data_IF_924479096885
#
_entry.id   IF_924479096885
#
_cell.length_a   1.000
_cell.length_b   1.000
_cell.length_c   1.000
_cell.angle_alpha   90.00
_cell.angle_beta   90.00
_cell.angle_gamma   90.00
#
_symmetry.space_group_name_H-M   'P 1'
#
loop_
_entity.id
_entity.type
_entity.pdbx_description
1 polymer ?
#
# COMPACT_ATOMS: atom_id res chain seq x y z
N UNK A 1 61.12 -55.09 -27.82
CA UNK A 1 59.88 -56.04 -29.13
C UNK A 1 58.62 -54.65 -28.71
N UNK A 2 58.08 -53.69 -29.44
CA UNK A 2 56.56 -53.52 -30.14
C UNK A 2 55.85 -52.70 -28.50
N UNK A 3 55.73 -51.45 -28.54
CA UNK A 3 55.29 -50.51 -29.01
C UNK A 3 53.68 -50.63 -28.25
N UNK A 4 53.01 -49.24 -28.30
CA UNK A 4 52.19 -48.67 -28.28
C UNK A 4 51.67 -47.65 -27.44
N UNK A 5 51.34 -46.28 -28.23
CA UNK A 5 50.13 -45.54 -28.25
C UNK A 5 50.09 -44.25 -27.37
N UNK A 6 50.07 -42.91 -27.83
CA UNK A 6 49.51 -41.73 -27.28
C UNK A 6 47.76 -41.84 -26.88
N UNK A 7 47.81 -41.27 -26.03
CA UNK A 7 45.97 -40.45 -26.15
C UNK A 7 46.34 -39.21 -25.30
N UNK A 8 45.65 -38.28 -25.84
CA UNK A 8 46.01 -37.07 -25.36
C UNK A 8 44.45 -36.72 -25.45
N UNK A 9 43.98 -36.24 -23.74
CA UNK A 9 42.94 -35.70 -23.08
C UNK A 9 42.63 -34.67 -22.41
N UNK A 10 42.24 -33.58 -23.04
CA UNK A 10 41.87 -32.43 -22.86
C UNK A 10 40.57 -32.70 -22.40
N UNK A 11 40.57 -32.54 -21.28
CA UNK A 11 39.64 -31.87 -20.09
C UNK A 11 39.41 -30.53 -19.98
N UNK A 12 38.23 -29.32 -20.53
CA UNK A 12 37.99 -28.34 -20.52
C UNK A 12 36.67 -28.71 -20.00
N UNK A 13 36.47 -28.70 -18.57
CA UNK A 13 35.07 -28.46 -18.06
C UNK A 13 35.04 -27.01 -16.98
N UNK A 14 34.90 -26.32 -17.35
CA UNK A 14 33.54 -24.97 -16.51
C UNK A 14 34.00 -24.78 -15.19
N UNK A 15 34.72 -23.23 -15.05
CA UNK A 15 34.43 -22.71 -14.20
C UNK A 15 32.98 -22.13 -13.53
N UNK A 16 32.29 -23.02 -12.80
CA UNK A 16 31.17 -22.54 -11.91
C UNK A 16 31.52 -21.42 -11.50
N UNK A 17 31.39 -20.10 -12.39
CA UNK A 17 30.78 -18.99 -11.47
C UNK A 17 29.88 -19.23 -10.82
N UNK A 18 29.86 -19.45 -9.63
CA UNK A 18 28.20 -19.05 -8.54
C UNK A 18 28.27 -17.63 -8.76
N UNK A 19 27.41 -16.92 -9.51
CA UNK A 19 26.82 -15.84 -9.53
C UNK A 19 26.16 -16.09 -8.74
N UNK A 20 26.32 -15.47 -7.32
CA UNK A 20 25.04 -14.98 -6.07
C UNK A 20 24.83 -13.78 -6.91
N UNK A 21 23.68 -14.59 -7.31
CA UNK A 21 22.30 -13.85 -7.97
C UNK A 21 22.00 -12.77 -6.70
N UNK A 22 22.46 -11.56 -6.33
CA UNK A 22 21.86 -10.86 -5.53
C UNK A 22 20.53 -10.84 -5.93
N UNK A 23 19.09 -11.22 -5.86
CA UNK A 23 17.99 -10.25 -5.62
C UNK A 23 17.95 -9.44 -5.52
N UNK A 24 17.78 -8.19 -6.47
CA UNK A 24 17.35 -7.19 -6.21
C UNK A 24 16.17 -7.24 -5.39
N UNK A 25 16.45 -6.69 -3.68
CA UNK A 25 15.40 -6.38 -3.13
C UNK A 25 14.92 -5.15 -3.60
N UNK A 26 13.88 -5.88 -4.20
CA UNK A 26 12.97 -3.68 -4.29
C UNK A 26 12.71 -3.80 -3.07
N UNK A 27 13.47 -2.11 -3.29
CA UNK A 27 12.70 -1.35 -2.17
C UNK A 27 11.56 -0.92 -2.48
N UNK A 28 10.56 -1.56 -2.62
CA UNK A 28 9.74 -0.71 -2.47
C UNK A 28 8.78 -1.02 -1.44
N UNK A 29 9.25 -0.72 -0.26
CA UNK A 29 9.00 -0.69 1.10
C UNK A 29 8.72 0.85 1.49
N UNK A 30 7.90 1.33 1.85
CA UNK A 30 8.19 2.84 2.22
C UNK A 30 9.05 2.81 3.72
N UNK A 31 9.76 3.55 3.67
CA UNK A 31 10.64 3.93 5.15
C UNK A 31 10.17 4.26 6.03
N UNK A 32 8.79 5.05 5.80
CA UNK A 32 7.78 5.58 6.67
C UNK A 32 6.53 5.03 6.79
N UNK A 33 6.37 5.28 7.92
CA UNK A 33 4.87 4.80 7.76
C UNK A 33 3.86 5.87 7.68
N UNK A 34 2.65 5.49 6.92
CA UNK A 34 1.79 6.58 6.54
C UNK A 34 0.68 6.69 7.19
N UNK A 35 -0.08 8.21 7.56
CA UNK A 35 -0.93 8.72 7.89
C UNK A 35 -1.98 9.54 7.37
N UNK A 36 -3.02 8.66 6.37
CA UNK A 36 -4.45 9.26 5.82
C UNK A 36 -5.25 9.71 6.54
N UNK A 37 -4.78 10.87 6.56
CA UNK A 37 -5.95 12.11 7.35
C UNK A 37 -7.12 12.44 6.82
N UNK A 38 -8.33 12.19 7.12
CA UNK A 38 -9.63 13.34 6.75
C UNK A 38 -9.27 14.16 6.37
N UNK A 39 -10.12 15.32 5.71
CA UNK A 39 -9.34 16.82 5.53
C UNK A 39 -9.81 17.53 6.74
N UNK A 40 -11.23 17.17 7.03
CA UNK A 40 -12.18 18.07 7.98
C UNK A 40 -11.97 17.39 9.57
N UNK A 41 -10.87 16.49 9.85
CA UNK A 41 -10.28 16.26 11.04
C UNK A 41 -9.47 17.00 11.70
N UNK A 42 -10.34 17.84 13.06
CA UNK A 42 -9.06 18.95 13.32
C UNK A 42 -9.71 18.95 14.68
N UNK A 43 -8.93 19.73 15.87
CA UNK A 43 -9.01 19.60 17.26
C UNK A 43 -8.85 18.20 18.47
N UNK A 44 -9.77 18.12 18.82
CA UNK A 44 -10.06 17.07 19.67
C UNK A 44 -10.13 15.29 18.67
N UNK A 45 -11.15 15.57 17.14
CA UNK A 45 -11.59 14.54 16.49
C UNK A 45 -10.18 13.94 15.96
N UNK A 46 -9.36 15.05 15.59
CA UNK A 46 -7.94 14.85 15.17
C UNK A 46 -7.19 14.03 16.26
N UNK A 47 -7.45 14.18 17.49
CA UNK A 47 -6.47 13.57 18.05
C UNK A 47 -7.12 12.38 18.63
N UNK A 48 -7.81 12.38 18.87
CA UNK A 48 -8.74 11.23 19.15
C UNK A 48 -8.32 9.94 17.90
N UNK A 49 -9.13 10.47 16.65
CA UNK A 49 -8.23 9.52 15.97
C UNK A 49 -7.08 9.32 15.52
N UNK A 50 -6.14 10.42 15.73
CA UNK A 50 -4.57 9.57 15.85
C UNK A 50 -4.45 8.57 16.95
N UNK A 51 -5.10 8.67 18.01
CA UNK A 51 -5.01 7.74 19.50
C UNK A 51 -5.62 6.39 19.24
N UNK A 52 -6.89 6.74 18.22
CA UNK A 52 -7.36 5.56 17.61
C UNK A 52 -6.53 4.41 16.72
N UNK A 53 -5.98 5.02 16.21
CA UNK A 53 -4.91 4.51 14.88
C UNK A 53 -3.40 4.58 15.17
N UNK A 54 -2.76 5.36 16.56
CA UNK A 54 -1.41 5.02 17.01
C UNK A 54 -0.38 5.75 16.24
N UNK A 55 -1.18 6.98 15.75
CA UNK A 55 -0.47 7.92 15.09
C UNK A 55 1.11 8.42 16.13
N UNK A 56 1.83 8.45 15.28
CA UNK A 56 3.10 8.59 15.96
C UNK A 56 3.78 9.94 15.39
N UNK A 57 4.73 10.52 15.40
CA UNK A 57 5.71 11.77 14.93
C UNK A 57 6.30 11.18 13.64
N UNK A 58 6.41 10.01 13.53
CA UNK A 58 7.23 9.04 12.27
C UNK A 58 6.46 8.81 11.42
N UNK A 59 5.11 9.49 11.09
CA UNK A 59 4.39 8.98 10.31
C UNK A 59 4.59 9.57 8.84
N UNK A 60 4.23 10.05 7.98
CA UNK A 60 4.12 10.53 6.73
C UNK A 60 2.28 11.05 6.73
N UNK A 61 1.90 12.07 6.51
CA UNK A 61 0.74 12.68 6.94
C UNK A 61 -0.02 12.58 5.46
N UNK A 62 -1.15 12.28 4.83
CA UNK A 62 -1.44 12.63 3.41
C UNK A 62 -3.14 13.32 3.53
N UNK A 63 -3.12 14.60 3.51
CA UNK A 63 -4.58 15.08 3.51
C UNK A 63 -5.45 14.37 2.79
N UNK A 64 -6.79 13.50 2.83
CA UNK A 64 -7.81 13.64 1.55
C UNK A 64 -8.81 13.99 2.12
N UNK A 65 -10.03 14.78 1.12
CA UNK A 65 -10.77 15.65 0.31
C UNK A 65 -12.06 14.87 -0.35
N UNK A 66 -13.02 15.84 -0.17
CA UNK A 66 -13.99 15.26 -0.95
C UNK A 66 -13.57 15.01 -2.70
N UNK A 67 -12.54 16.37 -2.72
CA UNK A 67 -12.14 15.80 -4.19
C UNK A 67 -11.37 14.97 -4.65
N UNK A 68 -10.81 14.16 -3.76
CA UNK A 68 -9.51 13.23 -3.83
C UNK A 68 -10.46 11.95 -3.52
N UNK A 69 -11.25 12.01 -3.08
CA UNK A 69 -13.08 11.02 -3.31
C UNK A 69 -13.31 10.45 -4.68
N UNK A 70 -13.49 12.01 -5.45
CA UNK A 70 -14.09 11.96 -6.26
C UNK A 70 -13.29 11.44 -7.33
N UNK A 71 -12.19 11.85 -7.06
CA UNK A 71 -10.81 11.33 -8.34
C UNK A 71 -10.30 9.74 -8.50
N UNK A 72 -10.55 9.69 -6.67
CA UNK A 72 -10.19 7.59 -7.01
C UNK A 72 -11.66 6.86 -6.76
N UNK A 73 -12.96 7.42 -6.81
CA UNK A 73 -13.44 6.70 -6.52
C UNK A 73 -14.91 7.38 -7.25
N UNK A 74 -15.04 7.04 -8.63
CA UNK A 74 -16.15 7.76 -9.25
C UNK A 74 -17.77 7.35 -9.87
N UNK A 75 -18.06 6.44 -8.14
CA UNK A 75 -19.20 6.24 -8.10
C UNK A 75 -19.35 6.62 -6.21
N UNK A 76 -18.40 7.57 -5.64
CA UNK A 76 -18.65 7.57 -4.68
C UNK A 76 -20.14 8.10 -4.31
N UNK A 77 -20.18 7.51 -2.63
CA UNK A 77 -21.44 8.76 -2.14
C UNK A 77 -21.18 10.39 -2.27
N UNK A 78 -22.71 10.97 -2.20
CA UNK A 78 -22.33 12.71 -2.24
C UNK A 78 -21.56 13.22 -1.35
N UNK A 79 -20.50 12.94 -0.58
CA UNK A 79 -19.69 13.15 0.78
C UNK A 79 -19.65 15.25 0.92
N UNK A 80 -19.91 15.74 2.14
CA UNK A 80 -19.65 16.94 2.20
C UNK A 80 -18.77 17.13 3.24
N UNK A 81 -18.19 16.03 3.99
CA UNK A 81 -16.84 15.82 4.79
C UNK A 81 -15.96 13.84 5.12
N UNK A 82 -14.88 14.66 4.78
CA UNK A 82 -14.12 13.74 5.43
C UNK A 82 -13.72 13.17 6.96
N UNK A 83 -13.95 12.12 7.69
CA UNK A 83 -13.56 11.62 8.92
C UNK A 83 -12.94 10.57 9.05
N UNK A 84 -13.35 9.86 7.69
CA UNK A 84 -12.56 8.54 8.16
C UNK A 84 -11.01 8.82 7.44
N UNK A 85 -10.18 8.03 8.66
CA UNK A 85 -8.81 7.63 8.51
C UNK A 85 -8.30 6.61 8.29
N UNK A 86 -6.67 6.65 7.82
CA UNK A 86 -5.96 5.18 7.60
C UNK A 86 -5.01 5.63 8.29
N UNK A 87 -3.97 4.22 8.58
CA UNK A 87 -2.31 4.30 8.37
C UNK A 87 -1.95 3.25 7.92
N UNK A 88 -1.37 2.83 7.10
CA UNK A 88 -0.82 2.09 6.54
C UNK A 88 1.13 1.58 6.65
N UNK A 89 1.44 0.97 7.49
CA UNK A 89 2.27 0.05 7.87
C UNK A 89 3.26 -1.01 7.47
N UNK A 90 4.43 -1.32 7.34
CA UNK A 90 4.97 -1.85 6.42
C UNK A 90 4.89 -3.49 7.46
N UNK A 91 4.50 -4.81 7.30
CA UNK A 91 4.82 -5.48 8.24
C UNK A 91 6.51 -6.31 8.40
N UNK A 92 6.43 -6.19 9.13
CA UNK A 92 8.32 -6.60 9.47
C UNK A 92 8.35 -8.35 9.24
N UNK A 93 7.12 -9.33 9.66
CA UNK A 93 6.57 -10.61 9.39
C UNK A 93 5.35 -10.88 8.59
N UNK A 94 5.50 -11.72 7.80
CA UNK A 94 4.13 -12.16 7.22
C UNK A 94 4.33 -11.99 5.85
N UNK A 95 3.64 -11.93 4.96
CA UNK A 95 2.91 -11.57 3.80
C UNK A 95 1.71 -11.11 3.70
N UNK A 96 1.22 -10.62 2.34
CA UNK A 96 -0.15 -9.95 2.37
C UNK A 96 -0.59 -8.61 3.02
N UNK A 97 -1.69 -7.98 2.79
CA UNK A 97 -2.00 -6.96 3.56
C UNK A 97 -3.11 -7.27 4.59
N UNK A 98 -2.78 -6.97 5.72
CA UNK A 98 -4.21 -6.95 6.47
C UNK A 98 -4.66 -5.66 7.14
N UNK A 99 -6.00 -5.56 7.09
CA UNK A 99 -6.65 -4.93 7.79
C UNK A 99 -7.88 -4.80 8.64
N UNK A 100 -8.00 -3.97 9.59
CA UNK A 100 -8.57 -3.69 10.62
C UNK A 100 -9.07 -2.64 10.83
N UNK A 101 -10.40 -2.36 11.12
CA UNK A 101 -11.28 -1.25 11.25
C UNK A 101 -11.17 -1.05 13.02
N UNK A 102 -10.55 -0.34 13.64
CA UNK A 102 -10.19 -0.20 14.93
C UNK A 102 -12.16 0.65 15.61
N UNK A 103 -12.86 1.25 14.49
CA UNK A 103 -14.16 2.18 15.20
C UNK A 103 -14.90 1.62 14.21
N UNK A 104 -15.32 0.37 14.28
CA UNK A 104 -16.53 -0.75 13.21
C UNK A 104 -17.79 0.36 13.47
N UNK A 105 -18.42 0.62 14.63
CA UNK A 105 -19.94 1.00 14.31
C UNK A 105 -19.07 2.46 13.84
N UNK A 106 -18.26 2.96 13.37
CA UNK A 106 -18.46 4.33 12.56
C UNK A 106 -17.81 4.33 11.18
N UNK A 107 -18.21 2.98 10.62
CA UNK A 107 -17.86 2.64 9.31
C UNK A 107 -18.81 2.25 8.98
N UNK A 108 -19.50 2.58 7.81
CA UNK A 108 -21.16 2.23 7.62
C UNK A 108 -21.00 1.31 6.62
N UNK A 109 -20.74 1.56 5.73
CA UNK A 109 -20.46 1.28 4.32
C UNK A 109 -19.42 -0.21 3.85
N UNK A 110 -17.94 0.62 3.69
CA UNK A 110 -16.88 0.06 3.04
C UNK A 110 -16.59 -0.52 3.84
N UNK A 111 -15.94 -2.10 3.69
CA UNK A 111 -15.48 -2.97 4.15
C UNK A 111 -14.25 -3.41 4.59
N UNK A 112 -13.61 -4.07 5.44
CA UNK A 112 -11.57 -3.74 5.41
C UNK A 112 -11.79 -4.93 4.10
N UNK A 113 -12.22 -5.64 3.48
CA UNK A 113 -12.27 -6.62 2.22
C UNK A 113 -11.80 -5.47 0.90
N UNK A 114 -13.02 -4.08 1.29
CA UNK A 114 -13.30 -3.25 0.37
C UNK A 114 -11.59 -2.54 0.40
N UNK A 115 -11.26 -2.29 1.52
CA UNK A 115 -9.67 -1.67 1.98
C UNK A 115 -8.99 -2.27 1.26
N UNK A 116 -8.33 -4.02 1.53
CA UNK A 116 -7.48 -5.19 1.53
C UNK A 116 -7.38 -4.86 -0.22
N UNK A 117 -8.67 -4.79 -0.92
CA UNK A 117 -8.43 -4.85 -2.29
C UNK A 117 -8.10 -3.59 -2.71
N UNK A 118 -8.22 -2.65 -1.96
CA UNK A 118 -7.82 -0.75 -2.75
C UNK A 118 -6.25 -0.98 -2.51
N UNK A 119 -5.68 -1.51 -1.44
CA UNK A 119 -4.05 -1.52 -0.99
C UNK A 119 -3.53 -2.45 -1.98
N UNK A 120 -4.09 -3.87 -2.29
CA UNK A 120 -3.33 -4.54 -2.90
C UNK A 120 -3.45 -3.87 -4.51
N UNK A 121 -4.42 -3.28 -4.79
CA UNK A 121 -5.27 -2.40 -6.44
C UNK A 121 -3.72 -1.69 -6.66
N UNK A 122 -3.37 -0.97 -5.29
CA UNK A 122 -2.90 0.04 -5.08
C UNK A 122 -1.09 -0.31 -5.16
N UNK A 123 -1.14 -1.84 -6.16
CA UNK A 123 0.26 -2.12 -5.39
C UNK A 123 0.98 -2.28 -3.80
N UNK A 124 -0.07 -2.04 -3.09
CA UNK A 124 0.89 -2.63 -1.70
C UNK A 124 0.71 -3.94 -1.32
N UNK A 125 1.85 -4.61 -0.93
CA UNK A 125 2.47 -6.44 -1.33
C UNK A 125 2.38 -6.70 0.18
N UNK A 126 2.60 -5.69 1.55
CA UNK A 126 3.06 -6.53 2.49
C UNK A 126 2.81 -5.52 4.01
N UNK A 127 1.81 -5.25 3.96
CA UNK A 127 1.24 -4.17 5.03
C UNK A 127 0.16 -4.29 6.37
N UNK A 128 0.27 -3.74 7.32
CA UNK A 128 -1.21 -3.53 8.00
C UNK A 128 -1.88 -2.34 8.28
N UNK A 129 -3.22 -2.50 7.99
CA UNK A 129 -3.53 -1.01 7.65
C UNK A 129 -4.95 -1.00 8.22
N UNK A 130 -4.55 0.08 9.50
CA UNK A 130 -6.15 0.28 10.15
C UNK A 130 -6.99 1.66 9.83
N UNK A 131 -7.95 1.40 10.02
CA UNK A 131 -9.01 2.53 9.75
C UNK A 131 -10.17 2.65 11.10
N UNK A 132 -9.83 3.94 11.10
CA UNK A 132 -10.78 4.48 11.95
C UNK A 132 -11.46 6.29 11.78
N UNK A 133 -12.69 6.71 12.17
CA UNK A 133 -14.00 7.70 11.88
C UNK A 133 -14.11 7.83 13.69
N UNK A 134 -14.10 9.55 13.57
CA UNK A 134 -14.72 9.41 14.69
C UNK A 134 -16.11 9.65 15.15
N UNK A 135 -16.59 9.96 13.95
CA UNK A 135 -18.32 9.65 13.59
C UNK A 135 -18.56 8.97 12.58
N UNK A 136 -20.06 8.37 13.11
CA UNK A 136 -20.49 7.36 11.54
C UNK A 136 -20.09 8.29 10.46
N UNK A 137 -19.14 6.94 9.60
CA UNK A 137 -19.13 7.75 7.84
C UNK A 137 -18.91 6.48 7.17
N UNK A 138 -19.38 6.92 5.68
CA UNK A 138 -19.21 5.39 4.84
C UNK A 138 -18.07 4.95 5.18
N UNK A 139 -16.93 5.32 5.31
CA UNK A 139 -15.45 5.37 5.16
C UNK A 139 -14.59 5.35 3.65
N UNK A 140 -15.20 6.09 2.44
CA UNK A 140 -14.46 6.23 1.46
C UNK A 140 -13.53 7.57 1.12
N UNK A 141 -13.45 7.97 2.26
CA UNK A 141 -12.50 9.20 2.24
C UNK A 141 -10.79 8.33 2.46
N UNK A 142 -11.00 7.44 3.82
CA UNK A 142 -9.75 6.07 3.97
C UNK A 142 -9.21 5.85 3.22
N UNK A 143 -10.57 5.08 2.23
CA UNK A 143 -10.70 4.37 1.00
C UNK A 143 -10.17 4.67 -0.22
N UNK A 144 -10.48 6.24 -0.64
CA UNK A 144 -9.75 6.88 -1.59
C UNK A 144 -8.25 7.58 -1.09
N UNK A 145 -8.11 7.57 0.62
CA UNK A 145 -6.47 7.83 0.66
C UNK A 145 -5.49 6.38 0.70
N UNK A 146 -5.74 5.31 0.45
CA UNK A 146 -5.41 4.17 0.23
C UNK A 146 -4.76 4.69 -1.06
N UNK A 147 -5.43 4.83 -2.12
CA UNK A 147 -4.83 5.30 -3.52
C UNK A 147 -4.14 6.33 -3.93
N UNK A 148 -4.08 6.99 -3.00
CA UNK A 148 -3.42 8.55 -2.99
C UNK A 148 -2.45 8.46 -2.51
N UNK A 149 -2.03 7.63 -1.33
CA UNK A 149 -1.11 7.59 -0.70
C UNK A 149 -0.15 6.51 -1.21
N UNK A 150 -0.21 6.03 -1.90
CA UNK A 150 0.20 5.22 -3.39
C UNK A 150 0.90 6.00 -4.24
N UNK A 151 -0.24 6.70 -5.17
CA UNK A 151 0.08 7.89 -6.49
C UNK A 151 0.98 8.76 -5.38
N UNK A 152 1.04 8.79 -4.45
CA UNK A 152 2.28 10.01 -3.80
C UNK A 152 4.07 9.43 -4.04
N UNK A 153 3.77 8.14 -3.64
CA UNK A 153 5.24 7.58 -3.19
C UNK A 153 5.53 7.15 -4.44
N UNK A 154 5.08 7.74 -5.40
CA UNK A 154 5.63 7.46 -6.93
C UNK A 154 5.43 6.54 -7.73
N UNK A 155 4.56 5.57 -7.37
CA UNK A 155 3.94 4.45 -8.22
C UNK A 155 2.64 4.82 -9.12
N UNK A 156 2.95 5.65 -9.71
CA UNK A 156 2.50 6.55 -11.15
C UNK A 156 1.66 5.67 -12.17
N UNK A 157 1.86 4.34 -11.72
CA UNK A 157 1.47 3.46 -13.05
C UNK A 157 0.12 2.69 -13.35
N UNK A 158 -0.32 2.46 -12.03
CA UNK A 158 -1.25 1.38 -12.02
C UNK A 158 -3.11 2.65 -12.26
N UNK A 159 -2.75 3.51 -11.50
CA UNK A 159 -4.13 4.44 -12.10
C UNK A 159 -4.03 4.97 -12.55
N UNK A 160 -3.15 5.33 -13.79
CA UNK A 160 -3.16 5.92 -15.45
C UNK A 160 -3.65 5.04 -16.02
N UNK A 161 -3.87 3.80 -15.68
CA UNK A 161 -3.75 2.55 -16.53
C UNK A 161 -5.84 2.48 -16.65
N UNK A 162 -6.03 2.78 -15.56
CA UNK A 162 -7.68 3.12 -15.01
C UNK A 162 -8.59 4.05 -15.78
N UNK A 163 -7.35 4.88 -16.08
CA UNK A 163 -7.92 6.74 -15.95
C UNK A 163 -7.89 6.33 -17.78
N UNK A 164 -7.84 5.82 -18.61
CA UNK A 164 -7.29 5.90 -19.93
C UNK A 164 -8.08 4.80 -20.48
N UNK A 165 -8.64 3.52 -19.67
CA UNK A 165 -9.72 2.63 -19.67
C UNK A 165 -10.88 3.25 -19.83
N UNK A 166 -11.06 4.32 -18.88
CA UNK A 166 -12.73 4.78 -18.36
C UNK A 166 -13.14 6.02 -19.59
N UNK A 167 -11.88 6.58 -20.44
CA UNK A 167 -12.27 7.44 -21.33
C UNK A 167 -12.70 7.34 -22.77
N UNK A 168 -12.72 6.25 -22.66
CA UNK A 168 -13.42 5.78 -24.04
C UNK A 168 -14.98 5.39 -24.29
#
# INVERSE_FOLDING_TARGET
MKKTITSLAVATLLLSASGVVKAAENKEDWDEPVFIKGADLEGQDLQQTENDLGVDDNYETYNVNVNDVSNYIPNSSNLSYIYSSATIEHKKWGKGVDVKIDTPDNITKVTSEQYQNAAITAGIKNAEIHIASVEPVTGEGALAGIYKAYEEKGNDLILKIFKIQTKK
#
